data_IF_259833850871
#
_entry.id   IF_259833850871
#
_cell.length_a   1.000
_cell.length_b   1.000
_cell.length_c   1.000
_cell.angle_alpha   90.00
_cell.angle_beta   90.00
_cell.angle_gamma   90.00
#
_symmetry.space_group_name_H-M   'P 1'
#
loop_
_entity.id
_entity.type
_entity.pdbx_description
1 polymer ?
#
# COMPACT_ATOMS: atom_id res chain seq x y z
N UNK A 1 -1.07 -0.48 22.81
CA UNK A 1 -1.13 -1.47 22.09
C UNK A 1 -0.05 -0.95 21.10
N UNK A 2 1.03 -1.31 21.16
CA UNK A 2 1.83 -1.49 19.62
C UNK A 2 1.43 -2.01 18.29
N UNK A 3 0.79 -1.24 17.39
CA UNK A 3 0.42 -1.18 16.50
C UNK A 3 1.52 -1.05 15.00
N UNK A 4 0.94 -2.16 14.31
CA UNK A 4 2.42 -1.65 13.21
C UNK A 4 1.18 -1.47 12.24
N UNK A 5 1.73 -0.91 10.66
CA UNK A 5 1.14 -0.53 9.90
C UNK A 5 1.78 -0.84 8.65
N UNK A 6 1.43 -2.26 7.97
CA UNK A 6 2.32 -2.28 6.41
C UNK A 6 1.95 -1.95 5.07
N UNK A 7 2.24 -1.41 4.39
CA UNK A 7 2.47 -1.02 2.98
C UNK A 7 2.51 -1.77 2.58
N UNK A 8 1.22 -2.66 1.71
CA UNK A 8 1.87 -3.78 1.37
C UNK A 8 1.14 -4.32 -0.51
N UNK A 9 1.81 -4.27 -1.41
CA UNK A 9 1.00 -5.16 -2.54
C UNK A 9 0.25 -6.27 -2.87
N UNK A 10 -1.02 -6.21 -2.40
CA UNK A 10 -1.78 -7.44 -2.46
C UNK A 10 -1.30 -8.48 -3.54
N UNK A 11 -1.72 -8.08 -4.66
CA UNK A 11 -1.25 -8.65 -5.91
C UNK A 11 0.03 -9.41 -5.97
N UNK A 12 1.13 -9.49 -5.30
CA UNK A 12 2.36 -9.91 -5.51
C UNK A 12 3.00 -10.18 -3.93
N UNK A 13 2.06 -9.63 -2.82
CA UNK A 13 2.39 -10.34 -1.89
C UNK A 13 4.18 -9.40 -1.07
N UNK A 14 4.18 -8.11 -1.41
CA UNK A 14 5.25 -7.67 -1.04
C UNK A 14 4.69 -6.82 -0.47
N UNK A 15 5.64 -6.47 0.91
CA UNK A 15 5.74 -5.52 1.64
C UNK A 15 6.66 -4.13 1.30
N UNK A 16 5.66 -3.19 1.21
CA UNK A 16 6.72 -2.23 0.59
C UNK A 16 7.29 -1.20 1.73
N UNK A 17 6.83 -1.20 2.72
CA UNK A 17 7.00 -0.45 3.75
C UNK A 17 6.36 -0.36 5.43
N UNK A 18 6.77 -0.71 6.31
CA UNK A 18 6.38 -0.59 7.92
C UNK A 18 6.36 0.77 8.47
N UNK A 19 4.82 0.73 9.23
CA UNK A 19 4.79 2.25 9.58
C UNK A 19 4.25 2.23 11.20
N UNK A 20 4.77 3.11 12.21
CA UNK A 20 3.99 3.00 13.55
C UNK A 20 2.49 3.44 13.26
N UNK A 21 2.38 4.65 12.48
CA UNK A 21 0.89 5.17 12.59
C UNK A 21 0.48 5.35 11.29
N UNK A 22 -0.74 4.78 11.11
CA UNK A 22 -1.79 4.80 9.84
C UNK A 22 -1.45 6.02 9.27
N UNK A 23 -1.09 6.97 9.35
CA UNK A 23 -1.31 8.33 9.27
C UNK A 23 -0.31 8.28 7.95
N UNK A 24 1.01 7.63 8.80
CA UNK A 24 2.44 7.84 8.13
C UNK A 24 2.38 6.54 6.77
N UNK A 25 1.29 5.30 6.79
CA UNK A 25 0.99 4.47 5.59
C UNK A 25 0.29 5.37 4.43
N UNK A 26 -0.63 6.07 5.00
CA UNK A 26 -1.21 6.97 4.00
C UNK A 26 -0.54 7.67 3.38
N UNK A 27 0.02 8.43 4.12
CA UNK A 27 1.68 9.46 2.92
C UNK A 27 2.45 8.70 2.46
N UNK A 28 2.16 7.63 2.82
CA UNK A 28 3.18 6.93 1.80
C UNK A 28 2.71 6.35 0.91
N UNK A 29 1.21 6.29 0.76
CA UNK A 29 0.32 5.84 -0.47
C UNK A 29 0.20 7.03 -1.18
N UNK A 30 0.48 7.99 -0.83
CA UNK A 30 0.37 9.60 -1.30
C UNK A 30 1.45 9.67 -2.19
N UNK A 31 2.31 9.40 -1.61
CA UNK A 31 3.83 9.45 -2.72
C UNK A 31 4.22 8.14 -3.46
N UNK A 32 3.23 7.20 -3.47
CA UNK A 32 3.69 6.42 -4.25
C UNK A 32 2.48 7.08 -5.40
N UNK A 33 1.34 7.44 -5.32
CA UNK A 33 0.74 7.78 -6.37
C UNK A 33 1.46 8.80 -7.37
N UNK A 34 2.40 9.68 -6.81
CA UNK A 34 3.23 10.44 -7.29
C UNK A 34 3.84 10.08 -8.19
N UNK A 35 4.00 8.79 -8.19
CA UNK A 35 5.70 8.18 -8.70
C UNK A 35 4.79 7.65 -10.10
N UNK A 36 4.91 7.39 -11.84
CA UNK A 36 4.59 6.67 -12.81
C UNK A 36 4.85 5.05 -12.08
N UNK A 37 4.05 4.81 -13.11
CA UNK A 37 3.48 3.47 -12.99
C UNK A 37 4.38 2.44 -13.56
N UNK A 38 5.26 2.75 -14.32
CA UNK A 38 6.01 2.13 -14.78
C UNK A 38 7.98 2.39 -13.96
N UNK A 39 8.59 3.20 -12.93
CA UNK A 39 8.87 4.33 -12.22
C UNK A 39 8.97 2.77 -10.71
N UNK A 40 10.44 2.40 -10.93
CA UNK A 40 10.26 2.09 -9.29
C UNK A 40 9.87 3.25 -7.83
N UNK A 41 8.82 2.39 -7.34
CA UNK A 41 8.76 1.30 -6.16
C UNK A 41 7.55 0.57 -7.50
N UNK A 42 6.42 1.49 -8.22
CA UNK A 42 5.49 1.14 -8.65
C UNK A 42 5.41 0.23 -9.93
N UNK A 43 6.34 -0.14 -10.67
CA UNK A 43 6.83 -1.20 -11.37
C UNK A 43 6.67 -2.21 -11.12
N UNK A 44 5.85 -3.02 -11.47
CA UNK A 44 5.68 -4.08 -10.90
C UNK A 44 6.54 -5.43 -11.07
N UNK A 45 6.87 -5.93 -9.56
CA UNK A 45 8.35 -7.04 -10.65
C UNK A 45 7.97 -8.38 -11.03
N UNK A 46 7.14 -8.43 -12.24
CA UNK A 46 6.60 -9.71 -12.55
C UNK A 46 7.08 -9.02 -13.75
N UNK A 47 7.09 -10.37 -15.08
CA UNK A 47 8.13 -10.19 -16.15
C UNK A 47 7.47 -9.63 -16.96
N UNK A 48 5.46 -9.63 -16.98
CA UNK A 48 4.70 -8.83 -17.56
C UNK A 48 4.07 -7.39 -17.21
N UNK A 49 5.38 -6.39 -16.37
CA UNK A 49 5.08 -6.00 -15.59
C UNK A 49 4.43 -4.50 -16.41
N UNK A 50 4.38 -4.49 -17.69
CA UNK A 50 4.19 -3.26 -18.69
C UNK A 50 2.49 -3.90 -18.67
N UNK A 51 1.84 -4.70 -18.87
CA UNK A 51 0.71 -4.85 -18.95
C UNK A 51 0.06 -4.90 -16.82
N UNK A 52 0.79 -4.65 -15.87
CA UNK A 52 0.44 -5.29 -14.46
C UNK A 52 0.65 -3.94 -14.17
N UNK A 53 -0.03 -3.92 -12.68
CA UNK A 53 -0.27 -2.75 -12.11
C UNK A 53 0.64 -3.12 -10.47
N UNK A 54 0.24 -2.09 -9.53
CA UNK A 54 0.50 -2.93 -8.10
C UNK A 54 -0.76 -2.35 -7.47
N UNK A 55 -1.64 -3.26 -6.47
CA UNK A 55 -2.38 -2.86 -5.44
C UNK A 55 -2.15 -2.47 -4.10
N UNK A 56 -2.08 -1.27 -3.79
CA UNK A 56 -1.83 -1.64 -2.41
C UNK A 56 -2.96 -1.20 -1.54
N UNK A 57 -2.22 -1.97 -0.36
CA UNK A 57 -3.12 -2.00 0.79
C UNK A 57 -2.67 -1.48 1.78
N UNK A 58 -2.89 -0.81 3.20
CA UNK A 58 -2.55 -0.80 4.45
C UNK A 58 -3.48 -1.72 5.50
N UNK A 59 -1.78 -2.58 5.82
CA UNK A 59 -2.04 -4.04 6.53
C UNK A 59 -2.10 -3.05 7.98
N UNK A 60 -2.78 -3.66 9.21
CA UNK A 60 -2.57 -2.99 10.87
C UNK A 60 -2.61 -4.40 11.09
N UNK A 61 -1.46 -4.36 11.97
CA UNK A 61 -1.30 -5.73 12.95
C UNK A 61 -1.29 -5.09 14.58
N UNK A 62 -1.42 -5.88 15.15
CA UNK A 62 -1.69 -5.94 16.83
C UNK A 62 -0.16 -6.48 17.15
N UNK A 63 0.63 -6.13 17.64
CA UNK A 63 1.77 -6.80 18.30
C UNK A 63 2.41 -6.76 19.53
N UNK A 64 0.97 -6.25 20.23
CA UNK A 64 1.61 -6.42 21.66
C UNK A 64 2.05 -7.49 22.42
N UNK A 65 1.96 -8.81 22.24
CA UNK A 65 2.42 -9.89 22.57
C UNK A 65 3.64 -10.33 21.92
N UNK A 66 4.13 -9.68 20.71
CA UNK A 66 5.38 -9.93 19.76
C UNK A 66 4.46 -10.85 18.84
N UNK A 67 3.75 -11.60 18.62
CA UNK A 67 2.90 -12.05 17.58
C UNK A 67 2.44 -11.05 16.72
N UNK A 68 2.85 -11.50 15.99
CA UNK A 68 1.84 -10.18 14.54
C UNK A 68 0.49 -10.85 14.32
N UNK A 69 -0.21 -10.26 15.21
CA UNK A 69 -2.05 -10.36 15.14
C UNK A 69 -2.92 -9.31 13.89
N UNK A 70 -3.02 -9.91 12.75
CA UNK A 70 -4.08 -9.06 11.67
C UNK A 70 -5.36 -8.55 12.50
N UNK A 71 -5.13 -7.55 11.81
CA UNK A 71 -6.64 -6.23 12.74
C UNK A 71 -7.09 -6.01 11.88
N UNK A 72 -6.83 -5.47 10.49
CA UNK A 72 -7.49 -4.54 9.47
C UNK A 72 -6.67 -4.94 8.48
N UNK A 73 -7.29 -4.65 7.25
CA UNK A 73 -6.64 -4.25 5.51
C UNK A 73 -7.67 -3.13 5.46
N UNK A 74 -6.85 -2.30 4.80
CA UNK A 74 -7.73 -1.03 4.25
C UNK A 74 -7.11 -0.68 2.99
N UNK A 75 -7.83 -0.87 1.94
CA UNK A 75 -8.04 -0.63 0.43
C UNK A 75 -7.28 0.60 0.34
N UNK A 76 -5.86 1.12 -0.08
CA UNK A 76 -5.02 1.81 0.05
C UNK A 76 -5.34 2.48 -1.57
N UNK A 77 -4.55 1.97 -2.73
CA UNK A 77 -4.19 2.68 -3.67
C UNK A 77 -3.79 1.59 -4.91
N UNK A 78 -4.62 1.48 -6.00
CA UNK A 78 -4.46 0.99 -7.43
C UNK A 78 -3.37 1.65 -8.01
N UNK A 79 -2.18 1.54 -8.85
CA UNK A 79 -1.42 1.90 -9.45
C UNK A 79 -0.98 0.96 -10.85
N UNK A 80 -1.46 1.62 -12.05
CA UNK A 80 -1.47 0.80 -13.33
C UNK A 80 -1.37 1.65 -14.26
N UNK A 81 -0.60 0.90 -15.82
CA UNK A 81 -0.97 1.78 -16.91
C UNK A 81 -2.39 2.79 -17.06
N UNK A 82 -2.86 2.24 -16.65
CA UNK A 82 -4.92 3.34 -16.37
C UNK A 82 -4.50 4.48 -15.96
N UNK A 83 -3.34 4.82 -15.16
CA UNK A 83 -3.64 5.78 -13.88
C UNK A 83 -3.38 5.46 -12.61
N UNK A 84 -4.06 6.18 -11.84
CA UNK A 84 -4.04 6.18 -10.12
C UNK A 84 -5.52 5.84 -9.42
N UNK A 85 -5.85 4.85 -9.07
CA UNK A 85 -7.36 4.91 -7.90
C UNK A 85 -7.08 4.36 -6.76
N UNK A 86 -7.77 5.65 -6.20
CA UNK A 86 -7.84 5.22 -4.50
C UNK A 86 -8.91 4.34 -4.19
N UNK A 87 -8.33 3.25 -3.12
CA UNK A 87 -9.57 2.77 -2.42
C UNK A 87 -10.74 3.46 -1.34
N UNK A 88 -11.64 2.64 -1.29
CA UNK A 88 -12.89 2.72 -0.45
C UNK A 88 -12.18 3.44 0.93
N UNK A 89 -10.82 3.12 1.67
CA UNK A 89 -10.68 3.61 2.74
C UNK A 89 -10.02 4.89 2.94
N UNK A 90 -9.20 5.08 1.73
CA UNK A 90 -8.92 5.92 1.24
C UNK A 90 -9.27 7.39 2.18
N UNK A 91 -8.50 8.33 2.50
CA UNK A 91 -9.02 9.49 3.58
C UNK A 91 -8.97 10.45 2.37
N UNK A 92 -10.50 11.32 2.64
CA UNK A 92 -10.36 12.03 1.21
C UNK A 92 -9.17 13.16 0.74
N UNK A 93 -9.13 12.22 -0.89
CA UNK A 93 -7.81 13.08 -1.43
C UNK A 93 -8.70 14.28 -1.97
N UNK A 94 -8.13 15.19 -1.66
CA UNK A 94 -9.02 16.36 -2.08
C UNK A 94 -8.33 16.24 -3.70
N UNK A 95 -9.58 16.83 -4.61
CA UNK A 95 -9.78 16.98 -6.10
C UNK A 95 -8.31 17.74 -6.35
#
# INVERSE_FOLDING_TARGET
>A
MPKIFVVEDQSHAEPIGEFSTIEAAWDELRRLSAIPWDAAPNAAPCGSWQSCGRDYEIVEYDTTDGAWALVQRYAGLEVSAKGVAWGEDAPDHGA
#
